data_IF_522781498838
#
_entry.id   IF_522781498838
#
_cell.length_a   1.000
_cell.length_b   1.000
_cell.length_c   1.000
_cell.angle_alpha   90.00
_cell.angle_beta   90.00
_cell.angle_gamma   90.00
#
_symmetry.space_group_name_H-M   'P 1'
#
loop_
_entity.id
_entity.type
_entity.pdbx_description
1 polymer ?
#
# COMPACT_ATOMS: atom_id res chain seq x y z
N UNK A 1 -3.64 -47.14 5.11
CA UNK A 1 -3.07 -46.30 3.84
C UNK A 1 -2.14 -45.11 4.27
N UNK A 2 -0.88 -45.31 3.69
CA UNK A 2 -0.22 -43.81 3.59
C UNK A 2 -0.66 -42.58 2.77
N UNK A 3 -1.08 -41.63 2.65
CA UNK A 3 -1.44 -40.89 1.91
C UNK A 3 0.02 -39.64 2.14
N UNK A 4 0.57 -39.45 1.12
CA UNK A 4 1.50 -37.55 0.93
C UNK A 4 0.67 -36.91 0.29
N UNK A 5 0.81 -35.97 0.81
CA UNK A 5 0.04 -34.48 0.63
C UNK A 5 1.31 -33.65 0.48
N UNK A 6 1.12 -33.10 -0.47
CA UNK A 6 2.19 -31.67 -0.39
C UNK A 6 1.73 -30.48 -0.62
N UNK A 7 2.33 -29.81 0.56
CA UNK A 7 1.75 -28.54 1.24
C UNK A 7 2.90 -27.72 1.10
N UNK A 8 2.49 -26.52 0.62
CA UNK A 8 3.53 -25.43 0.82
C UNK A 8 3.59 -24.02 2.35
N UNK A 9 4.95 -24.40 2.58
CA UNK A 9 5.00 -23.91 3.99
C UNK A 9 5.65 -22.36 3.92
N UNK A 10 6.02 -21.72 3.11
CA UNK A 10 7.16 -21.06 2.87
C UNK A 10 6.92 -20.18 1.54
N UNK A 11 6.65 -19.10 1.42
CA UNK A 11 6.97 -18.30 -0.17
C UNK A 11 7.46 -16.79 0.41
N UNK A 12 7.30 -16.31 -1.29
CA UNK A 12 8.14 -14.77 -1.00
C UNK A 12 7.78 -14.00 0.23
N UNK A 13 6.68 -13.86 0.94
CA UNK A 13 6.70 -12.77 2.04
C UNK A 13 6.84 -13.59 3.56
N UNK A 14 7.46 -15.07 3.48
CA UNK A 14 7.78 -15.43 4.46
C UNK A 14 9.12 -15.37 4.81
N UNK A 15 9.96 -15.04 3.50
CA UNK A 15 11.47 -15.44 3.23
C UNK A 15 12.15 -14.00 4.38
N UNK A 16 13.24 -13.58 5.40
CA UNK A 16 13.38 -12.94 5.93
C UNK A 16 14.43 -12.11 5.05
N UNK A 17 13.69 -10.81 4.55
CA UNK A 17 15.04 -9.83 3.85
C UNK A 17 15.75 -9.63 4.97
N UNK A 18 17.35 -9.64 4.58
CA UNK A 18 18.47 -9.68 5.51
C UNK A 18 18.97 -8.29 6.12
N UNK A 19 18.58 -7.30 4.42
CA UNK A 19 19.04 -5.93 4.40
C UNK A 19 17.98 -5.18 4.43
N UNK A 20 17.03 -5.29 5.01
CA UNK A 20 15.78 -3.77 4.61
C UNK A 20 16.14 -2.65 4.90
N UNK A 21 16.59 -1.38 4.33
CA UNK A 21 16.32 -0.05 4.54
C UNK A 21 14.74 0.29 4.67
N UNK A 22 14.05 -0.50 5.36
CA UNK A 22 12.66 -0.27 5.00
C UNK A 22 12.11 0.53 6.11
N UNK A 23 12.41 0.69 7.04
CA UNK A 23 12.24 1.72 8.24
C UNK A 23 12.85 2.67 7.78
N UNK A 24 14.00 2.86 7.84
CA UNK A 24 14.66 4.41 7.31
C UNK A 24 13.95 4.89 6.21
N UNK A 25 13.48 4.22 4.88
CA UNK A 25 12.43 5.05 3.85
C UNK A 25 11.29 5.13 4.31
N UNK A 26 10.86 4.96 5.53
CA UNK A 26 9.47 5.38 6.25
C UNK A 26 9.79 6.42 7.00
N UNK A 27 10.62 6.41 8.06
CA UNK A 27 10.89 6.95 8.80
C UNK A 27 11.70 8.61 8.18
N UNK A 28 12.32 8.44 6.76
CA UNK A 28 12.36 9.16 6.18
C UNK A 28 11.03 10.27 5.69
N UNK A 29 10.63 9.19 4.73
CA UNK A 29 9.18 10.13 4.17
C UNK A 29 8.62 10.70 5.36
N UNK A 30 8.05 10.05 6.26
CA UNK A 30 7.96 10.82 7.57
C UNK A 30 7.84 11.90 8.18
N UNK A 31 8.84 12.38 8.47
CA UNK A 31 9.85 13.54 8.64
C UNK A 31 9.77 14.33 7.80
N UNK A 32 10.08 14.01 6.45
CA UNK A 32 9.70 14.94 4.90
C UNK A 32 7.85 15.39 4.95
N UNK A 33 7.13 14.53 5.25
CA UNK A 33 6.07 15.04 5.17
C UNK A 33 5.30 16.06 6.32
N UNK A 34 6.34 15.45 7.57
CA UNK A 34 6.01 16.72 8.33
C UNK A 34 6.63 17.80 8.00
N UNK A 35 7.96 17.89 7.99
CA UNK A 35 8.51 19.30 7.51
C UNK A 35 7.67 19.96 7.01
N UNK A 36 7.52 19.31 5.63
CA UNK A 36 6.54 20.33 4.35
C UNK A 36 5.20 20.26 4.76
N UNK A 37 4.93 20.12 6.01
CA UNK A 37 3.12 20.11 6.27
C UNK A 37 3.56 21.33 7.38
N UNK A 38 4.40 21.17 8.19
CA UNK A 38 4.58 22.75 9.00
C UNK A 38 5.00 23.60 8.55
N UNK A 39 5.96 23.55 7.34
CA UNK A 39 6.15 24.68 6.76
C UNK A 39 4.81 25.30 6.01
N UNK A 40 4.04 24.43 5.45
CA UNK A 40 2.38 25.00 5.31
C UNK A 40 1.72 25.60 5.96
N UNK A 41 1.48 25.04 7.65
CA UNK A 41 1.01 26.08 8.45
C UNK A 41 1.15 27.25 8.62
N UNK A 42 2.76 27.15 9.13
CA UNK A 42 3.39 28.41 10.08
C UNK A 42 4.14 29.18 8.62
N UNK A 43 4.20 29.12 7.72
CA UNK A 43 5.13 30.11 6.59
C UNK A 43 4.18 30.21 5.81
N UNK A 44 3.85 31.42 5.04
CA UNK A 44 3.43 32.20 3.45
C UNK A 44 3.99 31.10 2.22
N UNK A 45 5.23 30.47 2.81
CA UNK A 45 5.73 29.63 1.40
C UNK A 45 4.98 28.52 1.16
N UNK A 46 3.97 28.11 2.22
CA UNK A 46 2.94 26.84 2.43
C UNK A 46 2.12 27.29 1.25
N UNK A 47 1.63 28.57 0.86
CA UNK A 47 0.69 28.95 -0.49
C UNK A 47 1.08 28.38 -1.93
N UNK A 48 2.59 28.04 -2.17
CA UNK A 48 3.22 27.38 -3.42
C UNK A 48 3.36 25.71 -3.03
N UNK A 49 2.47 25.32 -2.73
CA UNK A 49 2.73 23.81 -2.14
C UNK A 49 1.65 23.56 -2.37
N UNK A 50 0.01 23.17 -1.99
CA UNK A 50 -1.08 22.70 -2.21
C UNK A 50 -1.30 22.76 -3.56
N UNK A 51 -2.03 21.70 -4.66
CA UNK A 51 -2.60 21.80 -5.82
C UNK A 51 -3.73 22.12 -6.42
N UNK A 52 -4.05 22.64 -7.08
CA UNK A 52 -5.19 23.07 -7.76
C UNK A 52 -5.44 23.36 -9.07
N UNK A 53 -6.78 23.02 -9.38
CA UNK A 53 -6.52 23.41 -11.03
C UNK A 53 -6.04 24.62 -12.10
N UNK A 54 -6.04 26.02 -10.50
CA UNK A 54 -5.91 26.63 -11.81
C UNK A 54 -4.33 27.40 -11.33
N UNK A 55 -3.70 26.63 -10.41
CA UNK A 55 -2.27 26.79 -9.69
C UNK A 55 -1.37 25.94 -10.55
N UNK A 56 -2.04 24.66 -10.92
CA UNK A 56 -1.25 23.71 -12.10
C UNK A 56 -1.34 23.58 -13.69
N UNK A 57 -2.73 23.80 -14.24
CA UNK A 57 -2.69 24.66 -15.56
C UNK A 57 -2.97 25.67 -15.89
N UNK A 58 -3.20 26.74 -15.09
CA UNK A 58 -2.96 27.96 -15.70
C UNK A 58 -1.80 28.53 -15.78
N UNK A 59 -1.19 28.58 -13.95
CA UNK A 59 0.24 28.93 -13.33
C UNK A 59 1.27 27.88 -13.72
N UNK A 60 0.43 26.97 -14.36
CA UNK A 60 1.94 26.15 -15.18
C UNK A 60 2.88 25.53 -13.90
N UNK A 61 2.83 25.62 -12.62
CA UNK A 61 3.37 25.24 -11.55
C UNK A 61 2.93 23.67 -10.77
N UNK A 62 3.81 23.00 -12.06
CA UNK A 62 3.53 21.52 -12.07
C UNK A 62 4.44 20.99 -10.72
N UNK A 63 5.18 21.51 -9.93
CA UNK A 63 5.98 20.75 -8.85
C UNK A 63 4.45 20.75 -7.66
N UNK A 64 3.21 21.35 -8.00
CA UNK A 64 2.55 21.70 -6.81
C UNK A 64 1.88 19.87 -6.78
N UNK A 65 2.13 19.18 -8.32
CA UNK A 65 1.74 18.12 -8.21
C UNK A 65 1.89 16.94 -7.35
N UNK A 66 3.26 17.15 -7.05
CA UNK A 66 4.34 16.24 -5.91
C UNK A 66 3.97 16.73 -4.36
N UNK A 67 4.07 18.30 -4.03
CA UNK A 67 3.98 18.49 -2.85
C UNK A 67 3.05 18.67 -1.88
N UNK A 68 2.10 18.33 -2.90
CA UNK A 68 0.99 18.06 -2.32
C UNK A 68 0.42 17.25 -1.74
N UNK A 69 1.34 15.82 -2.36
CA UNK A 69 1.47 14.42 -1.46
C UNK A 69 2.01 14.62 -0.02
N UNK A 70 3.02 15.90 0.18
CA UNK A 70 3.55 15.67 0.92
C UNK A 70 2.91 16.75 1.60
N UNK A 71 2.10 17.62 2.45
CA UNK A 71 2.17 18.73 3.12
C UNK A 71 0.21 18.02 3.32
N UNK A 72 -0.33 18.49 4.47
CA UNK A 72 -1.75 17.86 5.41
C UNK A 72 -1.85 19.22 5.55
N UNK A 73 -3.64 19.09 5.63
CA UNK A 73 -4.91 20.02 6.23
C UNK A 73 -4.10 20.56 7.65
N UNK A 74 -4.02 19.57 8.47
CA UNK A 74 -3.81 19.80 10.15
C UNK A 74 -2.37 18.83 10.53
N UNK A 75 -2.59 18.33 11.90
CA UNK A 75 -1.81 17.64 12.42
C UNK A 75 -2.79 16.15 12.52
N UNK A 76 -3.74 16.36 12.76
CA UNK A 76 -4.55 15.41 12.73
C UNK A 76 -4.57 14.20 11.48
N UNK A 77 -5.30 15.14 10.67
CA UNK A 77 -4.80 14.44 9.28
C UNK A 77 -3.84 13.90 8.59
N UNK A 78 -2.33 14.46 8.83
CA UNK A 78 -0.94 14.52 9.11
C UNK A 78 -0.89 13.01 9.81
N UNK A 79 -1.41 12.87 10.90
CA UNK A 79 -1.12 11.64 11.93
C UNK A 79 -2.08 10.29 11.79
N UNK A 80 -3.17 10.39 10.87
CA UNK A 80 -3.92 9.61 10.14
C UNK A 80 -3.55 8.82 8.84
N UNK A 81 -2.79 10.02 8.19
CA UNK A 81 -2.12 9.15 7.18
C UNK A 81 -1.33 8.61 7.37
N UNK A 82 0.21 8.88 8.48
CA UNK A 82 1.02 8.75 9.14
C UNK A 82 1.20 7.57 9.55
N UNK A 83 0.22 6.91 10.22
CA UNK A 83 -0.29 5.45 10.28
C UNK A 83 -0.37 4.44 9.47
N UNK A 84 -1.03 4.96 8.64
CA UNK A 84 -1.36 3.62 7.42
C UNK A 84 -0.39 3.99 6.23
N UNK A 85 0.51 5.26 5.85
CA UNK A 85 1.72 4.96 5.18
C UNK A 85 3.06 4.42 5.70
N UNK A 86 2.76 4.03 7.33
CA UNK A 86 3.78 3.32 7.97
C UNK A 86 4.03 2.16 7.56
N UNK A 87 2.69 1.81 7.98
CA UNK A 87 2.67 0.32 8.01
C UNK A 87 2.62 -0.33 6.39
N UNK A 88 1.98 0.49 5.34
CA UNK A 88 1.77 0.16 4.23
C UNK A 88 3.35 0.56 3.53
N UNK A 89 3.91 1.32 3.67
CA UNK A 89 5.57 1.91 3.39
C UNK A 89 6.09 0.69 3.66
N UNK A 90 6.28 0.54 4.68
CA UNK A 90 7.11 -0.79 5.55
C UNK A 90 6.85 -2.03 4.85
N UNK A 91 5.56 -2.35 4.57
CA UNK A 91 5.47 -3.62 4.23
C UNK A 91 5.82 -4.00 2.82
N UNK A 92 5.45 -3.06 1.60
CA UNK A 92 5.87 -2.61 0.19
C UNK A 92 7.49 -2.58 0.35
N UNK A 93 7.74 -1.41 1.02
CA UNK A 93 9.50 -1.43 1.34
C UNK A 93 10.37 -2.74 1.18
N UNK A 94 10.03 -3.64 2.71
CA UNK A 94 10.60 -4.50 2.89
C UNK A 94 10.50 -6.09 2.10
N UNK A 95 9.16 -6.23 1.44
CA UNK A 95 8.60 -7.11 0.40
C UNK A 95 9.50 -6.63 -0.76
N UNK A 96 9.10 -5.86 -1.45
CA UNK A 96 9.63 -5.41 -2.72
C UNK A 96 10.70 -4.66 -3.58
N UNK A 97 11.26 -4.03 -2.12
CA UNK A 97 12.14 -3.12 -2.29
C UNK A 97 11.87 -1.40 -2.25
N UNK A 98 12.53 -0.75 -1.81
CA UNK A 98 13.02 0.45 -1.80
C UNK A 98 12.71 1.39 -2.68
N UNK A 99 12.67 1.31 -4.40
CA UNK A 99 12.34 1.54 -5.37
C UNK A 99 10.65 1.91 -5.47
N UNK A 100 9.89 0.52 -5.17
CA UNK A 100 8.73 0.79 -4.44
C UNK A 100 7.99 1.83 -3.92
N UNK A 101 8.05 1.69 -2.56
CA UNK A 101 8.39 2.50 -1.46
C UNK A 101 9.67 3.89 -0.87
N UNK A 102 10.15 4.58 -1.12
CA UNK A 102 8.82 5.86 -1.39
C UNK A 102 8.87 6.09 -3.11
N UNK A 103 9.74 5.88 -3.48
CA UNK A 103 10.06 5.92 -5.04
C UNK A 103 8.68 5.95 -5.71
N UNK A 104 8.20 4.89 -6.41
CA UNK A 104 7.32 4.57 -7.36
C UNK A 104 5.98 4.99 -6.24
N UNK A 105 5.98 4.73 -5.57
CA UNK A 105 4.39 5.07 -4.53
C UNK A 105 4.16 6.43 -4.73
N UNK A 106 4.92 7.77 -4.90
CA UNK A 106 5.19 9.13 -5.15
C UNK A 106 5.04 9.54 -6.16
N UNK A 107 5.91 8.87 -6.92
CA UNK A 107 5.09 8.90 -8.55
C UNK A 107 3.62 8.62 -9.16
N UNK A 108 3.11 7.61 -8.65
CA UNK A 108 1.83 7.30 -8.73
C UNK A 108 1.21 8.82 -8.14
N UNK A 109 1.63 8.83 -6.50
CA UNK A 109 1.08 10.30 -6.35
C UNK A 109 0.90 11.63 -6.79
N UNK A 110 1.85 11.82 -7.68
CA UNK A 110 1.82 12.38 -9.02
C UNK A 110 0.76 12.61 -9.75
N UNK A 111 0.44 11.40 -10.62
CA UNK A 111 -0.10 10.72 -11.67
C UNK A 111 -2.01 10.89 -10.98
N UNK A 112 -2.22 10.41 -9.85
CA UNK A 112 -3.08 10.45 -8.41
C UNK A 112 -3.66 12.28 -8.79
N UNK A 113 -2.63 12.66 -8.48
CA UNK A 113 -3.13 14.04 -8.03
C UNK A 113 -3.39 14.79 -9.28
N UNK A 114 -2.95 14.54 -10.51
CA UNK A 114 -3.08 15.17 -12.11
C UNK A 114 -4.46 14.65 -12.52
N UNK A 115 -4.80 13.84 -12.04
CA UNK A 115 -5.81 12.85 -12.55
C UNK A 115 -7.32 13.58 -11.78
N UNK A 116 -6.87 13.74 -10.18
CA UNK A 116 -7.62 13.95 -9.41
C UNK A 116 -8.32 15.40 -9.98
N UNK A 117 -7.49 16.82 -9.73
CA UNK A 117 -7.57 17.90 -10.42
C UNK A 117 -8.28 17.86 -11.48
N UNK A 118 -8.02 17.38 -12.19
CA UNK A 118 -8.46 17.61 -13.96
C UNK A 118 -10.32 16.97 -13.47
N UNK A 119 -10.58 16.72 -12.39
CA UNK A 119 -12.01 16.69 -12.32
C UNK A 119 -12.77 17.73 -11.33
N UNK A 120 -11.42 18.10 -10.48
CA UNK A 120 -12.22 19.28 -9.95
C UNK A 120 -12.72 20.75 -9.47
N UNK A 121 -12.84 21.88 -9.27
CA UNK A 121 -13.09 23.19 -9.41
C UNK A 121 -12.08 23.61 -9.25
N UNK A 122 -11.55 25.13 -10.53
CA UNK A 122 -10.17 25.51 -9.92
C UNK A 122 -9.98 25.43 -8.82
N UNK A 123 -10.64 26.59 -8.05
CA UNK A 123 -9.97 27.13 -6.82
C UNK A 123 -9.89 25.54 -5.81
N UNK A 124 -10.63 24.55 -5.50
CA UNK A 124 -10.04 23.19 -4.60
C UNK A 124 -8.89 23.08 -5.22
N UNK A 125 -8.26 22.92 -3.72
CA UNK A 125 -6.76 22.04 -3.40
C UNK A 125 -6.41 21.29 -2.81
N UNK A 126 -6.25 20.13 -3.19
CA UNK A 126 -5.35 19.21 -2.98
C UNK A 126 -4.81 19.05 -1.92
N UNK A 127 -4.31 18.57 -1.18
CA UNK A 127 -3.23 18.00 -0.09
C UNK A 127 -3.44 16.35 0.67
N UNK A 128 -2.54 16.27 0.90
CA UNK A 128 -1.67 14.71 1.73
C UNK A 128 -1.96 13.76 1.45
N UNK A 129 -1.31 12.96 2.15
CA UNK A 129 -0.53 11.69 0.79
C UNK A 129 -1.97 10.77 0.93
N UNK A 130 -2.90 10.83 1.13
CA UNK A 130 -3.92 9.33 0.95
C UNK A 130 -4.11 8.81 -0.51
N UNK A 131 -4.18 9.52 -1.67
CA UNK A 131 -3.79 8.79 -2.81
C UNK A 131 -3.07 7.39 -2.86
N UNK A 132 -1.50 8.14 -2.63
CA UNK A 132 -0.46 6.80 -2.61
C UNK A 132 -0.56 6.47 -0.99
N UNK A 133 -0.98 6.12 -0.13
CA UNK A 133 -1.87 5.51 0.88
C UNK A 133 -2.73 4.09 0.00
N UNK A 134 -3.66 4.86 -0.95
CA UNK A 134 -4.66 3.80 -1.06
C UNK A 134 -3.93 3.27 -2.37
N UNK A 135 -3.00 4.04 -3.38
CA UNK A 135 -1.77 3.32 -4.15
C UNK A 135 -1.45 1.77 -3.32
N UNK A 136 -0.68 1.95 -2.06
CA UNK A 136 -0.04 0.65 -1.94
C UNK A 136 -0.98 0.27 -1.41
N UNK A 137 -1.96 0.54 -0.79
CA UNK A 137 -3.10 -0.94 -0.19
C UNK A 137 -3.53 -1.82 -1.41
N UNK A 138 -4.02 -0.54 -2.55
CA UNK A 138 -4.34 -1.67 -3.68
C UNK A 138 -3.06 -2.19 -4.48
N UNK A 139 -2.11 -2.04 -4.33
CA UNK A 139 -0.49 -2.84 -4.53
C UNK A 139 -0.43 -4.02 -3.96
N UNK A 140 -0.19 -3.82 -2.15
CA UNK A 140 0.01 -4.55 -1.71
C UNK A 140 -1.37 -5.35 -1.50
N UNK A 141 -2.70 -5.72 -1.54
CA UNK A 141 -3.99 -6.39 -1.80
C UNK A 141 -3.49 -7.81 -2.99
N UNK A 142 -3.05 -6.91 -3.98
CA UNK A 142 -3.38 -7.68 -5.34
C UNK A 142 -2.06 -8.85 -4.88
N UNK A 143 -0.76 -8.21 -4.69
CA UNK A 143 0.32 -9.08 -4.38
C UNK A 143 0.14 -10.15 -3.01
N UNK A 144 -0.89 -9.80 -1.87
CA UNK A 144 -1.16 -10.16 -0.81
C UNK A 144 -1.87 -11.91 -1.18
N UNK A 145 -2.93 -11.17 -1.97
CA UNK A 145 -3.51 -12.47 -2.66
C UNK A 145 -2.93 -13.25 -3.18
N UNK A 146 -2.40 -12.94 -4.49
CA UNK A 146 -1.26 -13.79 -5.61
C UNK A 146 -0.45 -14.32 -4.74
N UNK A 147 0.73 -13.87 -3.43
CA UNK A 147 1.40 -14.44 -3.26
C UNK A 147 1.35 -15.63 -1.97
N UNK A 148 0.16 -15.47 -1.01
CA UNK A 148 -0.08 -16.48 -0.36
C UNK A 148 -0.76 -17.37 -0.06
N UNK A 149 -0.85 -18.33 -0.62
CA UNK A 149 -1.39 -19.45 -1.26
C UNK A 149 -1.27 -20.43 0.45
N UNK A 150 -0.47 -20.51 0.81
CA UNK A 150 -0.71 -21.32 1.91
C UNK A 150 -1.47 -20.99 3.21
N UNK A 151 -1.81 -19.72 2.61
CA UNK A 151 -3.14 -19.60 3.73
C UNK A 151 -4.28 -19.74 2.82
N UNK A 152 -5.57 -19.90 3.15
CA UNK A 152 -6.86 -20.31 2.76
C UNK A 152 -7.43 -18.86 2.03
N UNK A 153 -8.45 -19.04 1.20
CA UNK A 153 -8.62 -17.68 0.25
C UNK A 153 -9.12 -16.94 1.61
N UNK A 154 -10.17 -17.59 2.24
CA UNK A 154 -11.17 -16.57 2.98
C UNK A 154 -10.65 -15.84 4.04
N UNK A 155 -9.32 -16.56 4.91
CA UNK A 155 -8.33 -15.70 5.55
C UNK A 155 -7.76 -14.46 5.15
N UNK A 156 -7.39 -14.94 3.60
CA UNK A 156 -6.19 -13.97 3.01
C UNK A 156 -7.51 -12.17 3.12
N UNK A 157 -8.85 -12.79 2.37
CA UNK A 157 -9.47 -11.72 1.91
C UNK A 157 -9.93 -10.94 3.21
N UNK A 158 -10.18 -11.76 4.03
CA UNK A 158 -10.78 -11.14 5.63
C UNK A 158 -9.54 -10.56 6.41
N UNK A 159 -8.49 -10.69 5.72
CA UNK A 159 -7.08 -9.73 6.20
C UNK A 159 -6.85 -8.39 4.97
N UNK A 160 -6.89 -8.58 4.24
CA UNK A 160 -7.14 -7.25 2.93
C UNK A 160 -8.37 -6.74 3.81
N UNK A 161 -9.40 -7.21 3.87
CA UNK A 161 -10.78 -6.61 3.93
C UNK A 161 -10.37 -5.48 5.92
N UNK A 162 -10.00 -6.53 6.73
CA UNK A 162 -9.50 -5.62 8.06
C UNK A 162 -8.18 -4.76 7.72
N UNK A 163 -7.42 -4.55 7.14
CA UNK A 163 -6.43 -3.54 6.39
C UNK A 163 -7.12 -2.51 6.01
N UNK A 164 -8.17 -2.91 5.00
CA UNK A 164 -8.99 -2.12 3.99
C UNK A 164 -10.14 -0.88 4.99
N UNK A 165 -10.72 -2.22 5.86
CA UNK A 165 -11.33 -0.96 6.97
C UNK A 165 -10.19 0.26 7.77
N UNK A 166 -8.88 -0.60 7.81
CA UNK A 166 -8.48 0.91 8.44
C UNK A 166 -7.88 2.01 7.96
N UNK A 167 -7.73 1.60 6.56
CA UNK A 167 -7.06 2.50 5.44
C UNK A 167 -8.83 3.33 4.91
N UNK A 168 -9.71 2.80 4.97
CA UNK A 168 -11.04 3.25 4.86
C UNK A 168 -11.53 4.23 6.00
N UNK A 169 -10.86 3.92 7.44
CA UNK A 169 -11.55 4.54 7.88
C UNK A 169 -11.49 5.88 8.21
N UNK A 170 -12.32 7.22 7.96
CA UNK A 170 -12.42 8.66 7.89
C UNK A 170 -12.14 8.68 9.13
N UNK A 171 -11.03 9.35 9.82
CA UNK A 171 -11.13 10.18 11.10
C UNK A 171 -11.28 11.48 11.25
N UNK A 172 -11.62 12.03 9.54
CA UNK A 172 -11.79 13.12 9.51
C UNK A 172 -13.47 13.22 8.30
N UNK A 173 -14.14 13.10 8.45
CA UNK A 173 -15.56 13.73 7.74
C UNK A 173 -15.62 14.75 7.64
N UNK A 174 -14.13 15.64 6.85
CA UNK A 174 -13.87 17.02 6.10
C UNK A 174 -14.39 17.03 5.05
N UNK A 175 -14.92 18.28 4.90
CA UNK A 175 -15.42 18.68 2.85
C UNK A 175 -14.00 18.57 2.14
N UNK A 176 -13.08 18.32 2.61
CA UNK A 176 -11.66 18.75 2.29
C UNK A 176 -10.99 16.76 1.76
N UNK A 177 -11.95 15.72 2.41
CA UNK A 177 -11.08 14.48 1.71
C UNK A 177 -11.74 13.94 0.62
N UNK A 178 -10.49 13.95 -0.60
CA UNK A 178 -10.94 13.90 -1.95
C UNK A 178 -11.09 11.96 -2.08
N UNK A 179 -12.33 11.31 -1.92
CA UNK A 179 -12.84 10.40 -1.98
C UNK A 179 -12.76 9.71 -3.59
N UNK A 180 -12.39 10.93 -4.37
CA UNK A 180 -11.91 10.43 -5.50
C UNK A 180 -10.45 10.15 -5.96
N UNK A 181 -9.57 11.11 -5.34
CA UNK A 181 -8.15 10.44 -5.31
C UNK A 181 -8.08 8.87 -4.26
N UNK A 182 -8.96 8.76 -3.48
CA UNK A 182 -9.02 7.36 -2.71
C UNK A 182 -9.07 6.44 -4.10
N UNK A 183 -10.32 6.53 -4.62
CA UNK A 183 -10.38 5.68 -5.23
C UNK A 183 -9.67 5.16 -6.92
N UNK A 184 -8.94 6.43 -7.24
CA UNK A 184 -8.03 6.42 -8.60
C UNK A 184 -6.78 6.44 -7.81
N UNK A 185 -6.60 6.54 -6.64
CA UNK A 185 -5.23 5.50 -5.96
C UNK A 185 -5.23 4.43 -5.98
N UNK A 186 -6.41 3.63 -5.25
CA UNK A 186 -6.87 2.19 -5.27
C UNK A 186 -7.12 1.78 -6.26
N UNK A 187 -7.48 2.11 -7.56
CA UNK A 187 -7.20 1.49 -8.92
C UNK A 187 -6.29 1.39 -9.55
N UNK A 188 -5.60 2.51 -9.68
CA UNK A 188 -4.02 2.56 -10.33
C UNK A 188 -2.57 1.18 -9.50
N UNK A 189 -3.01 1.31 -7.83
CA UNK A 189 -2.40 0.58 -6.76
C UNK A 189 -2.56 -0.60 -7.51
N UNK A 190 -3.81 -1.06 -7.99
CA UNK A 190 -4.72 -2.65 -8.14
C UNK A 190 -4.11 -3.21 -9.22
N UNK A 191 -4.25 -1.95 -10.34
CA UNK A 191 -3.61 -2.04 -11.92
C UNK A 191 -2.22 -2.83 -11.88
N UNK A 192 -1.43 -1.49 -11.02
CA UNK A 192 0.20 -1.38 -10.86
C UNK A 192 0.57 -3.45 -10.38
N UNK A 193 -0.54 -3.39 -9.52
CA UNK A 193 -0.54 -4.81 -8.54
C UNK A 193 -0.18 -5.82 -9.36
N UNK A 194 -1.13 -5.47 -10.59
CA UNK A 194 -1.50 -7.17 -10.96
C UNK A 194 -0.25 -7.05 -12.25
N UNK A 195 0.19 -5.75 -12.62
CA UNK A 195 1.13 -5.95 -14.03
C UNK A 195 2.58 -6.38 -12.87
N UNK A 196 2.64 -5.69 -11.54
CA UNK A 196 3.91 -6.70 -10.89
C UNK A 196 3.83 -8.11 -11.03
N UNK A 197 3.17 -8.28 -10.60
CA UNK A 197 2.70 -9.55 -10.54
C UNK A 197 2.79 -10.84 -11.54
N UNK A 198 2.46 -9.99 -12.96
CA UNK A 198 2.58 -11.50 -14.29
C UNK A 198 4.66 -10.91 -14.26
N UNK A 199 4.97 -9.83 -14.26
CA UNK A 199 6.58 -9.57 -14.35
C UNK A 199 6.76 -10.62 -13.52
N UNK A 200 7.06 -10.53 -12.50
CA UNK A 200 7.89 -11.14 -10.93
C UNK A 200 7.42 -12.58 -10.47
N UNK A 201 6.21 -12.93 -11.43
CA UNK A 201 5.67 -13.97 -11.01
C UNK A 201 6.69 -15.07 -11.03
N UNK A 202 7.62 -15.45 -11.80
CA UNK A 202 8.49 -16.80 -11.63
C UNK A 202 9.54 -16.83 -10.82
N UNK A 203 9.68 -15.30 -10.53
CA UNK A 203 10.53 -14.90 -9.18
C UNK A 203 9.94 -15.63 -8.25
N UNK A 204 8.65 -15.16 -7.67
CA UNK A 204 7.71 -15.21 -6.80
C UNK A 204 7.61 -16.94 -6.66
N UNK A 205 7.03 -17.77 -7.80
CA UNK A 205 7.08 -18.81 -7.40
C UNK A 205 8.13 -19.34 -7.43
N UNK A 206 9.51 -19.63 -7.39
CA UNK A 206 10.82 -19.78 -7.05
C UNK A 206 11.15 -19.60 -6.00
N UNK A 207 10.27 -19.01 -4.67
CA UNK A 207 10.74 -18.77 -3.60
C UNK A 207 9.86 -19.75 -2.64
N UNK A 208 9.01 -20.32 -3.15
CA UNK A 208 7.96 -21.45 -2.84
C UNK A 208 8.53 -22.55 -2.14
N UNK A 209 8.20 -22.74 -1.08
CA UNK A 209 8.97 -24.32 -0.41
C UNK A 209 8.08 -25.23 -0.21
N UNK A 210 7.88 -26.73 -0.67
CA UNK A 210 7.36 -27.40 -0.44
C UNK A 210 7.41 -28.63 0.46
N UNK A 211 6.78 -29.42 1.66
CA UNK A 211 7.10 -30.24 2.40
C UNK A 211 6.10 -31.26 2.20
N UNK A 212 6.28 -32.33 2.16
CA UNK A 212 5.32 -33.47 2.27
C UNK A 212 4.42 -33.85 3.49
N UNK A 213 3.71 -33.97 3.86
CA UNK A 213 2.97 -34.28 4.87
C UNK A 213 3.02 -35.96 4.70
N UNK A 214 2.79 -36.54 5.66
CA UNK A 214 2.60 -38.07 6.05
C UNK A 214 1.25 -37.98 6.68
N UNK A 215 0.36 -38.17 5.78
CA UNK A 215 -1.24 -38.54 6.40
C UNK A 215 -1.44 -39.94 6.57
N UNK A 216 -1.61 -40.15 7.94
CA UNK A 216 -1.97 -41.35 8.15
C UNK A 216 -3.43 -41.49 8.14
N UNK A 217 -4.41 -42.41 7.22
CA UNK A 217 -5.60 -42.80 7.25
C UNK A 217 -6.23 -43.73 8.02
N UNK A 218 -7.16 -43.12 9.44
CA UNK A 218 -7.87 -43.62 10.18
C UNK A 218 -8.41 -45.34 10.11
N UNK A 219 -8.40 -45.63 8.60
CA UNK A 219 -8.21 -47.13 8.76
C UNK A 219 -6.71 -47.70 9.72
N UNK A 220 -6.31 -46.92 9.55
CA UNK A 220 -4.90 -48.16 10.60
C UNK A 220 -5.28 -48.10 11.76
N UNK A 221 -5.74 -47.09 12.31
CA UNK A 221 -6.62 -47.28 14.05
C UNK A 221 -8.00 -47.76 14.29
N UNK A 222 -8.09 -48.33 13.34
CA UNK A 222 -9.56 -49.41 13.67
C UNK A 222 -8.63 -50.59 14.00
N UNK A 223 -8.17 -51.28 13.08
CA UNK A 223 -7.38 -52.78 13.44
C UNK A 223 -6.56 -52.80 14.03
N UNK A 224 -5.72 -51.99 14.75
CA UNK A 224 -4.89 -51.70 16.12
C UNK A 224 -5.58 -51.78 17.00
N UNK A 225 -6.79 -51.11 17.07
CA UNK A 225 -8.06 -51.42 18.31
C UNK A 225 -9.00 -52.77 18.49
N UNK A 226 -8.98 -53.20 17.36
CA UNK A 226 -9.30 -54.99 17.17
C UNK A 226 -8.65 -55.86 16.96
N UNK A 227 -7.14 -55.45 17.24
CA UNK A 227 -6.34 -56.71 17.52
C UNK A 227 -5.91 -57.10 19.10
#
# INVERSE_FOLDING_TARGET
MIEVKRKLVSNYLTRKHKESFALQWVIFTLVACYAMSFLFWNYPVGEYLAASPSKVFEMKEYWRLFTSSLIHADLSHFLSNSFMLSIMGYFVSYHYGAILFPGIAFLFGILINLIVIWGYPPEVSLVGASGVVYWLWGFWLVLYLGIQRHVPIIRRVMKVSIVGLFVLLPNEFRAQTSYFAHAVGFILGVGFGFVYFIIFNKKIFASEIWTNEIVHTDDDLVEEAMS
#
